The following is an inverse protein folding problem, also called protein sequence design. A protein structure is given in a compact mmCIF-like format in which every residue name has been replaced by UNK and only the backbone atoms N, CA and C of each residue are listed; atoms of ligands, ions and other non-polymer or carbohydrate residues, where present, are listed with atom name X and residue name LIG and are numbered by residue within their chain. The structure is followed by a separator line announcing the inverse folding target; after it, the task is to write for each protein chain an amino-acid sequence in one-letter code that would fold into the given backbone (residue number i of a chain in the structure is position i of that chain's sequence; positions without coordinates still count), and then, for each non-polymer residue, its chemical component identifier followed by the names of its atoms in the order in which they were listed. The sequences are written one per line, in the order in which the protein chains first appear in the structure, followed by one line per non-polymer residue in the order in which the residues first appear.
data_IF_392092044919
#
_entry.id   IF_392092044919
#
_cell.length_a   1.000
_cell.length_b   1.000
_cell.length_c   1.000
_cell.angle_alpha   90.00
_cell.angle_beta   90.00
_cell.angle_gamma   90.00
#
_symmetry.space_group_name_H-M   'P 1'
#
loop_
_entity.id
_entity.type
_entity.pdbx_description
1 polymer ?
#
# COMPACT_ATOMS: atom_id res chain seq x y z
N UNK A 1 21.32 29.21 -3.37
CA UNK A 1 22.07 27.64 -2.97
C UNK A 1 21.83 27.14 -4.80
N UNK A 2 22.18 26.39 -5.28
CA UNK A 2 22.23 25.53 -6.41
C UNK A 2 20.67 24.74 -6.46
N UNK A 3 19.43 24.72 -7.00
CA UNK A 3 18.53 23.40 -7.14
C UNK A 3 18.83 21.84 -8.17
N UNK A 4 18.63 21.28 -7.19
CA UNK A 4 20.05 19.83 -7.71
C UNK A 4 18.37 19.25 -7.90
N UNK A 5 18.35 18.33 -8.68
CA UNK A 5 17.25 16.54 -9.26
C UNK A 5 18.48 15.97 -9.01
N UNK A 6 17.44 15.13 -7.76
CA UNK A 6 18.45 13.98 -8.07
C UNK A 6 17.42 12.90 -8.34
N UNK A 7 17.95 12.36 -9.93
CA UNK A 7 16.87 10.92 -10.42
C UNK A 7 17.20 9.57 -9.65
N UNK A 8 15.82 8.70 -8.81
CA UNK A 8 16.30 7.69 -8.02
C UNK A 8 15.24 6.33 -8.54
N UNK A 9 14.06 6.94 -9.50
CA UNK A 9 13.82 6.16 -10.07
C UNK A 9 13.42 5.93 -11.81
N UNK A 10 13.20 5.22 -12.55
CA UNK A 10 12.98 5.24 -13.99
C UNK A 10 11.99 4.74 -14.26
N UNK A 11 11.11 5.49 -15.86
CA UNK A 11 9.69 4.96 -15.83
C UNK A 11 9.79 3.28 -15.97
N UNK A 12 9.20 2.65 -15.95
CA UNK A 12 9.20 1.51 -16.51
C UNK A 12 8.53 1.64 -18.07
N UNK A 13 9.53 0.72 -19.58
CA UNK A 13 9.32 1.11 -21.06
C UNK A 13 8.67 -0.05 -21.38
N UNK A 14 8.64 -1.11 -20.31
CA UNK A 14 7.60 -2.42 -20.89
C UNK A 14 6.44 -2.09 -21.12
N UNK A 15 5.56 -3.70 -21.38
CA UNK A 15 4.17 -3.70 -21.31
C UNK A 15 3.07 -3.49 -20.25
N UNK A 16 2.34 -2.67 -20.39
CA UNK A 16 1.67 -1.57 -19.31
C UNK A 16 0.40 -2.88 -18.91
N UNK A 17 0.95 -3.63 -17.67
CA UNK A 17 0.21 -4.57 -17.34
C UNK A 17 -0.44 -3.84 -16.08
N UNK A 18 -2.00 -4.40 -16.19
CA UNK A 18 -2.50 -3.54 -15.15
C UNK A 18 -1.76 -3.41 -13.55
N UNK A 19 -1.61 -4.57 -13.07
CA UNK A 19 -0.80 -4.69 -12.17
C UNK A 19 0.22 -3.58 -11.45
N UNK A 20 1.32 -3.19 -12.46
CA UNK A 20 2.34 -2.07 -12.56
C UNK A 20 2.13 -0.72 -11.54
N UNK A 21 0.41 -0.42 -12.02
CA UNK A 21 0.15 1.05 -11.46
C UNK A 21 -1.23 0.69 -10.72
N UNK A 22 -1.73 -0.41 -10.20
CA UNK A 22 -2.85 -0.87 -9.35
C UNK A 22 -2.71 -0.40 -7.92
N UNK A 23 -4.07 0.32 -7.68
CA UNK A 23 -4.12 0.71 -6.45
C UNK A 23 -4.86 -0.16 -5.76
N UNK A 24 -4.47 -1.31 -4.99
CA UNK A 24 -5.42 -2.53 -4.66
C UNK A 24 -5.94 -1.93 -2.98
N UNK A 25 -7.75 -2.36 -3.17
CA UNK A 25 -7.98 -2.20 -1.69
C UNK A 25 -8.06 -3.44 -1.14
N UNK A 26 -7.11 -3.96 0.22
CA UNK A 26 -7.45 -5.21 0.90
C UNK A 26 -8.21 -5.05 2.00
N UNK A 27 -9.01 -6.60 2.12
CA UNK A 27 -9.89 -6.31 3.35
C UNK A 27 -9.08 -7.40 4.48
N UNK A 28 -8.63 -6.70 5.40
CA UNK A 28 -7.49 -7.60 6.46
C UNK A 28 -8.13 -8.63 7.09
N UNK A 29 -9.28 -9.43 7.09
CA UNK A 29 -10.09 -10.46 7.72
C UNK A 29 -9.82 -11.67 7.15
N UNK A 30 -8.74 -12.59 7.71
CA UNK A 30 -9.15 -13.54 7.32
C UNK A 30 -10.86 -14.42 7.53
N UNK A 31 -11.53 -13.96 7.91
CA UNK A 31 -12.97 -14.28 8.64
C UNK A 31 -13.76 -14.05 7.69
N UNK A 32 -13.01 -14.01 6.72
CA UNK A 32 -14.40 -14.32 5.05
C UNK A 32 -14.60 -15.89 4.98
N UNK A 33 -16.02 -15.99 5.16
CA UNK A 33 -16.54 -17.21 4.09
C UNK A 33 -18.05 -17.33 3.40
N UNK A 34 -18.36 -18.07 2.54
CA UNK A 34 -19.40 -17.92 1.67
C UNK A 34 -20.16 -16.78 2.39
N UNK A 35 -20.62 -16.82 3.38
CA UNK A 35 -21.88 -15.82 3.90
C UNK A 35 -21.62 -14.62 3.79
N UNK A 36 -20.37 -13.91 4.30
CA UNK A 36 -20.14 -12.90 4.21
C UNK A 36 -19.21 -12.67 3.02
N UNK A 37 -18.60 -13.26 1.93
CA UNK A 37 -18.66 -13.06 0.95
C UNK A 37 -19.83 -12.49 -0.21
N UNK A 38 -21.38 -12.73 0.63
CA UNK A 38 -22.46 -13.06 -0.29
C UNK A 38 -22.76 -10.98 0.14
N UNK A 39 -22.28 -10.64 0.42
CA UNK A 39 -22.84 -9.68 1.39
C UNK A 39 -21.63 -8.44 1.70
N UNK A 40 -20.48 -8.51 0.80
CA UNK A 40 -19.11 -7.28 0.30
C UNK A 40 -19.85 -6.17 -0.78
N UNK A 41 -20.90 -6.25 -1.12
CA UNK A 41 -21.13 -5.24 -2.22
C UNK A 41 -20.65 -3.69 -1.50
N UNK A 42 -21.20 -3.18 -0.67
CA UNK A 42 -20.78 -2.45 0.15
C UNK A 42 -19.33 -1.70 -0.08
N UNK A 43 -18.34 -2.60 -0.05
CA UNK A 43 -17.23 -2.97 0.17
C UNK A 43 -16.29 -2.70 -1.48
N UNK A 44 -17.12 -3.28 -2.23
CA UNK A 44 -16.99 -3.14 -3.68
C UNK A 44 -17.29 -1.61 -4.30
N UNK A 45 -18.65 -1.34 -3.48
CA UNK A 45 -18.73 -0.09 -4.17
C UNK A 45 -18.22 1.23 -3.35
N UNK A 46 -17.46 0.85 -2.08
CA UNK A 46 -16.56 1.79 -1.73
C UNK A 46 -15.00 1.71 -1.94
N UNK A 47 -14.59 0.56 -2.61
CA UNK A 47 -13.39 0.56 -3.45
C UNK A 47 -13.67 1.40 -4.79
N UNK A 48 -13.97 1.24 -5.40
CA UNK A 48 -14.72 1.81 -6.64
C UNK A 48 -14.72 3.57 -6.09
N UNK A 49 -15.47 3.89 -4.95
CA UNK A 49 -15.82 4.84 -5.03
C UNK A 49 -14.16 5.90 -4.35
N UNK A 50 -13.32 5.23 -3.97
CA UNK A 50 -11.93 5.40 -3.61
C UNK A 50 -11.24 5.68 -4.77
N UNK A 51 -11.63 5.18 -5.99
CA UNK A 51 -10.82 5.04 -7.37
C UNK A 51 -9.64 3.48 -7.03
N UNK A 52 -10.13 3.09 -6.73
CA UNK A 52 -9.18 2.38 -6.81
C UNK A 52 -9.10 1.01 -7.96
N UNK A 53 -8.38 0.04 -8.27
CA UNK A 53 -7.82 -1.15 -9.59
C UNK A 53 -8.60 -2.32 -9.10
N UNK A 54 -8.27 -2.52 -7.98
CA UNK A 54 -8.69 -4.12 -7.74
C UNK A 54 -8.55 -3.92 -5.84
N UNK A 55 -9.58 -5.39 -5.64
CA UNK A 55 -9.77 -5.81 -4.03
C UNK A 55 -8.93 -6.57 -4.04
N UNK A 56 -8.20 -7.11 -2.53
CA UNK A 56 -7.64 -8.27 -2.17
C UNK A 56 -8.20 -8.65 -1.03
N UNK A 57 -9.21 -10.16 -0.91
CA UNK A 57 -9.48 -10.79 -0.11
C UNK A 57 -8.71 -12.16 0.13
N UNK A 58 -9.07 -12.58 1.90
CA UNK A 58 -8.64 -13.84 2.13
C UNK A 58 -9.48 -14.33 2.22
N UNK A 59 -10.46 -15.54 1.79
CA UNK A 59 -11.71 -16.10 2.24
C UNK A 59 -11.12 -17.20 3.22
N UNK A 60 -10.84 -17.22 4.39
CA UNK A 60 -9.88 -18.63 5.11
C UNK A 60 -10.84 -19.21 5.69
N UNK A 61 -12.17 -19.13 5.43
CA UNK A 61 -13.01 -19.73 6.27
C UNK A 61 -14.21 -20.11 4.71
N UNK A 62 -13.98 -20.22 3.60
CA UNK A 62 -14.50 -21.13 2.58
C UNK A 62 -14.11 -21.90 2.50
N UNK A 63 -15.25 -22.92 1.92
CA UNK A 63 -14.64 -24.70 1.49
C UNK A 63 -15.00 -24.19 0.14
N UNK A 64 -13.89 -24.51 -0.62
CA UNK A 64 -13.54 -24.90 -2.09
C UNK A 64 -13.95 -25.81 -3.21
N UNK A 65 -14.64 -26.70 -2.05
CA UNK A 65 -15.18 -27.95 -2.74
C UNK A 65 -16.87 -27.47 -2.76
N UNK A 66 -17.56 -26.99 -1.92
CA UNK A 66 -18.67 -26.48 -1.83
C UNK A 66 -19.46 -25.35 -1.71
N UNK A 67 -17.96 -24.27 -2.01
CA UNK A 67 -18.80 -22.59 -1.63
C UNK A 67 -17.88 -21.76 -2.91
N UNK A 68 -17.68 -22.67 -4.22
CA UNK A 68 -16.90 -21.56 -4.82
C UNK A 68 -17.69 -20.99 -5.79
N UNK A 69 -18.81 -21.02 -5.93
CA UNK A 69 -20.04 -20.45 -6.07
C UNK A 69 -20.01 -18.73 -5.52
N UNK A 70 -19.70 -18.46 -4.40
CA UNK A 70 -19.56 -16.74 -3.84
C UNK A 70 -18.60 -16.25 -4.31
N UNK A 71 -17.67 -17.46 -4.52
CA UNK A 71 -15.88 -16.69 -5.02
C UNK A 71 -16.26 -15.86 -6.48
N UNK A 72 -17.10 -16.61 -7.31
CA UNK A 72 -17.21 -16.49 -8.61
C UNK A 72 -18.48 -15.03 -8.51
N UNK A 73 -19.24 -15.35 -7.79
CA UNK A 73 -20.39 -13.71 -7.50
C UNK A 73 -19.42 -12.90 -7.67
N UNK A 74 -18.52 -12.99 -6.20
CA UNK A 74 -18.08 -11.80 -5.65
C UNK A 74 -16.91 -11.15 -7.05
N UNK A 75 -16.35 -12.20 -8.02
CA UNK A 75 -15.57 -11.78 -8.76
C UNK A 75 -16.02 -10.89 -10.07
N UNK A 76 -17.41 -11.51 -10.45
CA UNK A 76 -18.40 -11.17 -11.47
C UNK A 76 -18.49 -9.39 -11.00
N UNK A 77 -19.43 -9.52 -9.46
CA UNK A 77 -19.58 -8.35 -8.91
C UNK A 77 -18.63 -7.24 -9.15
N UNK A 78 -17.96 -7.42 -8.54
CA UNK A 78 -16.21 -7.01 -8.61
C UNK A 78 -15.88 -6.02 -10.03
N UNK A 79 -15.90 -7.33 -11.14
CA UNK A 79 -15.61 -7.03 -12.56
C UNK A 79 -16.70 -5.96 -13.44
N UNK A 80 -17.96 -6.25 -12.35
CA UNK A 80 -19.15 -5.34 -12.98
C UNK A 80 -18.87 -3.14 -12.62
N UNK A 81 -18.49 -3.60 -11.20
CA UNK A 81 -17.46 -1.87 -11.20
C UNK A 81 -16.43 -1.66 -11.70
N UNK A 82 -15.85 -2.21 -12.42
CA UNK A 82 -14.67 -1.95 -12.97
C UNK A 82 -13.33 -2.36 -11.98
N UNK A 83 -13.67 -3.43 -11.02
CA UNK A 83 -12.18 -3.43 -10.20
C UNK A 83 -11.77 -5.23 -10.14
N UNK A 84 -10.61 -5.89 -10.11
CA UNK A 84 -10.25 -6.90 -10.23
C UNK A 84 -9.84 -7.65 -9.20
N UNK A 85 -10.06 -9.16 -9.08
CA UNK A 85 -9.87 -9.51 -7.42
C UNK A 85 -9.16 -10.11 -7.48
N UNK A 86 -8.01 -10.35 -6.73
CA UNK A 86 -7.03 -10.90 -5.92
C UNK A 86 -7.48 -11.44 -5.02
N UNK A 87 -7.01 -12.81 -5.02
CA UNK A 87 -7.38 -13.68 -3.76
C UNK A 87 -5.89 -14.69 -2.80
N UNK A 88 -5.85 -14.40 -1.89
CA UNK A 88 -5.07 -14.54 -0.74
C UNK A 88 -5.33 -16.07 -0.17
N UNK A 89 -4.17 -17.03 -0.82
CA UNK A 89 -4.36 -18.29 -0.44
C UNK A 89 -3.85 -18.52 1.00
N UNK A 90 -2.83 -18.01 1.04
CA UNK A 90 -2.16 -18.32 2.73
C UNK A 90 -1.11 -17.30 3.33
N UNK A 91 -0.27 -17.19 4.88
CA UNK A 91 0.27 -16.39 4.78
C UNK A 91 -0.10 -15.84 6.45
N UNK A 92 0.85 -15.23 6.74
CA UNK A 92 0.29 -14.86 7.76
C UNK A 92 -0.84 -13.73 8.06
N UNK A 93 -1.79 -13.58 9.01
CA UNK A 93 -2.86 -12.19 9.31
C UNK A 93 -1.98 -10.98 9.71
N UNK A 94 -0.80 -11.11 9.43
CA UNK A 94 -0.57 -9.42 9.53
C UNK A 94 1.05 -9.45 9.71
N UNK A 95 1.67 -8.24 8.87
CA UNK A 95 2.66 -8.04 9.12
C UNK A 95 2.58 -7.24 10.40
N UNK A 96 4.13 -6.54 10.97
CA UNK A 96 4.33 -5.74 12.34
C UNK A 96 3.17 -5.16 12.23
N UNK A 97 2.39 -4.27 11.72
CA UNK A 97 1.30 -3.47 11.75
C UNK A 97 0.20 -4.32 11.49
N UNK A 98 -1.03 -4.16 12.44
CA UNK A 98 -2.61 -4.25 12.46
C UNK A 98 -3.27 -5.37 13.53
N UNK A 99 -4.60 -5.35 13.48
CA UNK A 99 -5.13 -6.12 14.58
C UNK A 99 -4.68 -7.45 14.84
N UNK A 100 -3.71 -8.21 14.02
CA UNK A 100 -2.98 -9.37 14.35
C UNK A 100 -1.79 -9.42 14.47
N UNK A 101 -1.00 -8.08 14.77
CA UNK A 101 0.16 -7.66 14.72
C UNK A 101 0.97 -8.29 16.25
N UNK A 102 0.34 -8.48 17.28
CA UNK A 102 0.58 -9.33 18.21
C UNK A 102 0.66 -10.54 18.69
N UNK A 103 0.14 -11.44 17.28
CA UNK A 103 -0.58 -12.80 17.41
C UNK A 103 0.78 -13.77 17.15
N UNK A 104 1.17 -14.74 17.32
CA UNK A 104 2.09 -15.78 16.39
C UNK A 104 0.69 -16.18 15.64
N UNK A 105 0.39 -16.27 14.19
CA UNK A 105 -0.53 -16.23 12.91
C UNK A 105 0.68 -17.69 12.74
N UNK A 106 -0.13 -18.23 12.42
CA UNK A 106 0.30 -19.84 11.44
C UNK A 106 -0.08 -19.05 9.88
N UNK A 107 0.67 -19.75 9.05
CA UNK A 107 0.82 -19.41 7.97
C UNK A 107 -0.83 -19.83 6.89
N UNK A 108 -1.46 -20.78 7.75
CA UNK A 108 -2.94 -21.36 7.22
C UNK A 108 -3.67 -20.83 8.27
N UNK A 109 -4.77 -20.95 8.26
CA UNK A 109 -5.88 -19.88 8.88
C UNK A 109 -7.63 -21.08 8.36
N UNK A 110 -8.46 -20.85 9.62
CA UNK A 110 -9.57 -21.26 9.16
C UNK A 110 -9.52 -22.62 8.25
N UNK A 111 -10.14 -22.85 7.15
CA UNK A 111 -10.20 -23.87 6.20
C UNK A 111 -8.72 -24.19 5.49
N UNK A 112 -7.82 -23.54 5.64
CA UNK A 112 -6.85 -23.61 4.68
C UNK A 112 -6.40 -24.29 5.27
N UNK A 113 -5.68 -25.42 4.23
CA UNK A 113 -4.79 -26.75 4.69
C UNK A 113 -3.41 -25.90 4.15
N UNK A 114 -2.39 -26.89 4.12
CA UNK A 114 -0.72 -26.35 3.56
C UNK A 114 -0.24 -27.33 2.66
N UNK A 115 1.03 -26.97 1.83
CA UNK A 115 1.07 -27.63 0.58
C UNK A 115 -0.14 -28.21 -0.50
N UNK A 116 -0.35 -28.93 -0.84
CA UNK A 116 -1.12 -29.25 -2.30
C UNK A 116 -2.34 -28.26 -2.00
N UNK A 117 -3.02 -28.56 -1.03
CA UNK A 117 -4.23 -27.47 -0.69
C UNK A 117 -4.08 -25.96 -0.96
N UNK A 118 -3.19 -25.20 -0.82
CA UNK A 118 -2.60 -24.36 -1.39
C UNK A 118 -2.49 -24.15 -2.67
N UNK A 119 -2.41 -24.85 -3.72
CA UNK A 119 -2.48 -25.07 -4.91
C UNK A 119 -3.75 -25.28 -5.31
N UNK A 120 -4.45 -26.04 -5.01
CA UNK A 120 -6.03 -26.36 -4.83
C UNK A 120 -6.63 -25.37 -4.81
N UNK A 121 -6.71 -24.24 -3.84
CA UNK A 121 -7.25 -23.23 -3.93
C UNK A 121 -6.98 -22.18 -4.96
N UNK A 122 -5.33 -22.16 -5.19
CA UNK A 122 -4.94 -21.30 -6.56
C UNK A 122 -5.53 -21.50 -7.82
N UNK A 123 -5.52 -23.36 -7.86
CA UNK A 123 -6.39 -23.15 -8.98
C UNK A 123 -7.86 -22.83 -9.30
N UNK A 124 -8.53 -23.26 -8.09
CA UNK A 124 -10.13 -22.90 -7.96
C UNK A 124 -10.55 -21.79 -8.07
N UNK A 125 -9.42 -20.62 -7.47
CA UNK A 125 -9.67 -19.32 -7.63
C UNK A 125 -9.60 -18.50 -9.21
N UNK A 126 -8.50 -19.45 -9.80
CA UNK A 126 -7.94 -18.72 -10.46
C UNK A 126 -9.13 -18.90 -11.70
N UNK A 127 -9.95 -20.39 -11.68
CA UNK A 127 -10.85 -20.82 -12.63
C UNK A 127 -12.04 -20.25 -12.10
N UNK A 128 -12.22 -19.65 -10.87
CA UNK A 128 -13.77 -19.07 -10.86
C UNK A 128 -13.40 -17.49 -11.11
N UNK A 129 -12.46 -16.63 -11.93
CA UNK A 129 -11.64 -15.84 -12.55
C UNK A 129 -11.57 -14.62 -12.11
N UNK A 130 -10.31 -15.10 -10.63
CA UNK A 130 -9.66 -14.09 -9.78
C UNK A 130 -8.04 -13.65 -11.07
N UNK A 131 -8.09 -12.25 -10.47
CA UNK A 131 -7.12 -11.51 -11.88
C UNK A 131 -5.95 -12.45 -11.28
N UNK A 132 -5.53 -12.79 -9.43
CA UNK A 132 -4.21 -13.10 -9.21
C UNK A 132 -4.27 -13.58 -7.75
N UNK A 133 -3.02 -13.95 -7.68
CA UNK A 133 -3.30 -14.59 -6.09
C UNK A 133 -2.33 -13.96 -5.05
N UNK A 134 -2.22 -14.38 -3.75
CA UNK A 134 -1.43 -13.44 -2.82
C UNK A 134 -1.05 -14.32 -1.72
N UNK A 135 0.02 -14.93 -1.53
CA UNK A 135 0.64 -15.54 -0.99
C UNK A 135 0.91 -14.87 0.80
N UNK A 136 0.03 -13.64 1.14
CA UNK A 136 0.34 -12.90 2.16
C UNK A 136 1.96 -12.57 2.83
N UNK A 137 2.45 -12.76 3.71
CA UNK A 137 3.12 -12.23 4.31
C UNK A 137 4.45 -13.39 4.60
N UNK A 138 4.91 -13.86 3.45
CA UNK A 138 5.98 -14.63 3.28
C UNK A 138 7.15 -14.17 4.53
N UNK A 139 7.30 -15.28 5.66
CA UNK A 139 8.10 -14.90 6.63
C UNK A 139 9.64 -16.21 6.13
N UNK A 140 10.88 -15.09 5.93
CA UNK A 140 11.82 -15.88 5.56
C UNK A 140 12.09 -17.12 6.52
N UNK A 141 11.79 -18.33 6.26
CA UNK A 141 12.75 -19.16 7.50
C UNK A 141 14.34 -18.38 7.74
N UNK A 142 14.49 -18.28 8.78
CA UNK A 142 15.99 -18.32 9.30
C UNK A 142 16.55 -19.18 8.72
N UNK A 143 17.31 -18.95 7.27
CA UNK A 143 17.89 -19.78 6.43
C UNK A 143 18.95 -20.94 7.67
N UNK A 144 18.22 -21.76 7.72
CA UNK A 144 18.80 -22.95 8.35
C UNK A 144 19.28 -23.40 7.49
N UNK A 145 20.26 -24.75 7.78
CA UNK A 145 21.17 -25.97 7.19
C UNK A 145 19.48 -26.97 6.53
N UNK A 146 18.43 -26.76 7.03
CA UNK A 146 17.32 -27.36 6.85
C UNK A 146 16.19 -26.98 5.82
N UNK A 147 16.58 -24.92 5.00
CA UNK A 147 15.46 -24.61 4.47
C UNK A 147 15.67 -25.52 3.28
N UNK A 148 14.90 -25.67 2.44
CA UNK A 148 14.66 -26.46 1.28
C UNK A 148 14.44 -25.31 -0.02
N UNK A 149 15.55 -24.76 -0.27
CA UNK A 149 14.30 -23.68 -1.56
C UNK A 149 13.95 -23.97 -2.46
N UNK A 150 14.21 -25.43 -3.21
CA UNK A 150 14.10 -25.84 -4.19
C UNK A 150 12.53 -26.51 -4.16
N UNK A 151 12.06 -26.60 -3.07
CA UNK A 151 11.02 -26.98 -3.15
C UNK A 151 10.02 -25.64 -2.96
N UNK A 152 10.41 -24.36 -2.38
CA UNK A 152 9.50 -23.59 -2.82
C UNK A 152 9.89 -23.03 -4.26
N UNK A 153 10.97 -23.04 -4.67
CA UNK A 153 11.16 -22.61 -6.70
C UNK A 153 10.07 -23.22 -6.99
N UNK A 154 9.84 -24.88 -6.48
CA UNK A 154 9.02 -25.56 -7.82
C UNK A 154 7.56 -25.19 -7.22
N UNK A 155 6.73 -24.50 -5.94
CA UNK A 155 5.72 -24.27 -5.83
C UNK A 155 5.32 -23.05 -6.47
N UNK A 156 6.47 -22.46 -7.05
CA UNK A 156 6.25 -20.72 -7.12
C UNK A 156 6.02 -21.29 -8.94
N UNK A 157 6.68 -22.29 -9.32
CA UNK A 157 6.73 -22.57 -10.72
C UNK A 157 5.31 -23.21 -10.76
N UNK A 158 5.04 -23.97 -10.09
CA UNK A 158 3.43 -24.67 -10.33
C UNK A 158 2.26 -23.37 -10.17
N UNK A 159 2.30 -22.53 -9.34
CA UNK A 159 1.25 -21.13 -8.83
C UNK A 159 1.75 -20.22 -10.58
N UNK A 160 2.66 -20.14 -10.88
CA UNK A 160 3.17 -19.04 -12.17
C UNK A 160 2.41 -19.91 -13.72
N UNK A 161 2.44 -21.80 -13.63
CA UNK A 161 1.96 -22.16 -14.64
C UNK A 161 0.30 -21.88 -14.33
N UNK A 162 -0.49 -22.39 -13.32
CA UNK A 162 -1.95 -22.24 -12.94
C UNK A 162 -2.72 -21.07 -13.40
N UNK A 163 -1.36 -19.66 -12.95
CA UNK A 163 -1.46 -18.15 -13.50
C UNK A 163 -1.53 -18.28 -14.89
N UNK A 164 -0.55 -18.95 -15.60
CA UNK A 164 -0.94 -18.60 -17.17
C UNK A 164 -1.43 -19.59 -17.86
N UNK A 165 -2.51 -20.52 -17.23
CA UNK A 165 -3.54 -21.15 -17.91
C UNK A 165 -4.78 -20.55 -17.85
N UNK A 166 -5.21 -19.83 -16.70
CA UNK A 166 -6.24 -19.56 -16.31
C UNK A 166 -6.43 -17.73 -16.78
N UNK A 167 -5.17 -17.03 -16.74
CA UNK A 167 -5.26 -15.43 -16.67
C UNK A 167 -3.87 -14.97 -18.02
N UNK A 168 -4.35 -14.14 -18.32
CA UNK A 168 -3.16 -13.66 -19.32
C UNK A 168 -2.29 -12.70 -18.80
N UNK A 169 -3.07 -11.54 -18.14
CA UNK A 169 -2.52 -10.81 -16.90
C UNK A 169 -2.38 -10.79 -15.54
N UNK A 170 -2.24 -12.13 -15.12
CA UNK A 170 -2.17 -12.65 -13.90
C UNK A 170 -1.17 -11.76 -12.92
N UNK A 171 -1.13 -12.02 -11.79
CA UNK A 171 -0.87 -11.61 -10.72
C UNK A 171 -0.12 -12.79 -9.23
N UNK A 172 0.92 -12.91 -9.23
CA UNK A 172 1.36 -13.40 -7.72
C UNK A 172 1.58 -12.42 -6.87
N UNK A 173 1.09 -11.96 -5.98
CA UNK A 173 1.66 -11.34 -4.74
C UNK A 173 2.23 -11.83 -3.52
N UNK A 174 2.85 -11.04 -2.55
CA UNK A 174 3.32 -11.21 -1.48
C UNK A 174 3.90 -10.21 -0.44
N UNK A 175 4.04 -10.43 0.71
CA UNK A 175 4.38 -9.43 1.58
C UNK A 175 5.93 -9.40 2.45
N UNK A 176 6.66 -9.20 2.47
CA UNK A 176 7.61 -9.42 3.47
C UNK A 176 8.05 -8.49 4.74
N UNK A 177 8.34 -8.54 5.89
CA UNK A 177 9.25 -7.49 6.58
C UNK A 177 10.06 -6.78 6.39
N UNK A 178 10.13 -5.75 6.33
CA UNK A 178 11.40 -5.01 6.60
C UNK A 178 12.56 -5.23 7.42
N UNK A 179 11.99 -6.40 8.47
CA UNK A 179 12.93 -6.97 9.62
C UNK A 179 14.51 -7.68 9.12
N UNK A 180 13.96 -8.10 7.65
CA UNK A 180 14.44 -9.12 7.20
C UNK A 180 14.89 -8.65 5.67
N UNK A 181 15.95 -7.37 5.39
CA UNK A 181 15.82 -6.68 4.43
C UNK A 181 16.75 -7.77 3.01
N UNK A 182 17.15 -8.96 3.59
CA UNK A 182 17.79 -9.60 2.63
C UNK A 182 16.43 -10.71 2.29
N UNK A 183 15.36 -10.62 2.35
CA UNK A 183 14.79 -11.41 2.59
C UNK A 183 13.68 -10.91 0.74
N UNK A 184 13.73 -9.75 1.06
CA UNK A 184 13.36 -8.72 0.02
C UNK A 184 13.98 -8.82 -1.07
N UNK A 185 15.54 -9.17 -1.37
CA UNK A 185 16.53 -9.67 -1.99
C UNK A 185 16.74 -10.36 -2.95
N UNK A 186 16.53 -11.61 -1.47
CA UNK A 186 16.56 -13.41 -2.36
C UNK A 186 15.08 -13.32 -3.16
N UNK A 187 14.27 -12.97 -3.18
CA UNK A 187 12.72 -13.09 -3.62
C UNK A 187 12.85 -12.61 -4.68
N UNK A 188 13.09 -11.46 -5.01
CA UNK A 188 13.53 -10.49 -6.24
C UNK A 188 14.37 -11.34 -7.29
N UNK A 189 14.97 -11.61 -6.54
CA UNK A 189 16.38 -12.47 -8.07
C UNK A 189 15.71 -13.46 -8.36
N UNK A 190 14.28 -14.20 -7.44
CA UNK A 190 14.34 -15.54 -8.20
C UNK A 190 13.35 -15.05 -9.17
N UNK A 191 12.75 -14.18 -8.50
CA UNK A 191 11.26 -13.85 -9.93
C UNK A 191 9.91 -14.83 -9.57
N UNK A 192 9.84 -14.34 -8.21
CA UNK A 192 8.55 -16.06 -7.85
C UNK A 192 7.35 -15.21 -7.40
N UNK A 193 7.55 -13.87 -7.48
CA UNK A 193 6.35 -12.82 -7.46
C UNK A 193 6.28 -11.84 -7.67
N UNK A 194 5.31 -11.35 -9.07
CA UNK A 194 4.92 -9.90 -9.60
C UNK A 194 5.07 -8.74 -8.63
N UNK A 195 4.32 -9.41 -7.59
CA UNK A 195 4.46 -8.02 -6.37
C UNK A 195 4.82 -8.60 -5.10
N UNK A 196 6.22 -7.70 -4.40
CA UNK A 196 6.06 -8.03 -3.54
C UNK A 196 6.44 -6.74 -2.63
N UNK A 197 5.63 -6.53 -1.60
CA UNK A 197 5.57 -5.48 -0.80
C UNK A 197 6.40 -5.42 0.65
N UNK A 198 7.24 -4.73 0.78
CA UNK A 198 7.47 -4.06 1.83
C UNK A 198 7.07 -3.39 2.85
N UNK A 199 6.88 -2.94 4.38
CA UNK A 199 6.91 -2.44 5.29
C UNK A 199 7.92 -1.07 5.96
N UNK A 200 9.21 -1.20 5.03
CA UNK A 200 10.13 -0.21 5.31
C UNK A 200 9.80 0.81 5.93
N UNK A 201 8.79 1.77 5.19
CA UNK A 201 8.10 3.14 5.67
C UNK A 201 7.85 2.92 7.15
N UNK A 202 7.53 1.93 7.60
CA UNK A 202 7.26 2.30 9.31
C UNK A 202 8.16 2.27 10.02
N UNK A 203 9.51 2.14 9.63
CA UNK A 203 10.61 1.82 10.28
C UNK A 203 11.35 3.74 10.47
N UNK A 204 10.64 4.24 9.66
CA UNK A 204 11.12 5.71 9.27
C UNK A 204 11.08 6.61 10.45
N UNK A 205 11.88 7.58 10.51
CA UNK A 205 12.00 8.75 11.26
C UNK A 205 11.28 9.38 10.78
N UNK A 206 11.12 10.12 11.57
CA UNK A 206 9.87 11.80 11.23
C UNK A 206 10.77 12.96 10.75
N UNK A 207 11.92 12.98 9.75
CA UNK A 207 12.78 13.59 9.00
C UNK A 207 12.93 13.56 7.99
N UNK A 208 13.21 14.41 6.94
CA UNK A 208 13.17 14.03 5.28
C UNK A 208 14.90 13.39 5.13
N UNK A 209 15.61 13.25 5.52
CA UNK A 209 16.47 12.45 5.61
C UNK A 209 16.35 10.66 5.44
N UNK A 210 16.38 10.58 6.73
CA UNK A 210 15.11 9.33 7.17
C UNK A 210 14.59 8.69 5.99
N UNK A 211 13.67 9.48 5.99
CA UNK A 211 12.91 9.13 4.67
C UNK A 211 12.98 9.00 3.66
N UNK A 212 13.99 10.15 2.76
CA UNK A 212 14.49 10.43 1.45
C UNK A 212 15.74 8.39 1.17
N UNK A 213 16.07 8.37 2.64
CA UNK A 213 17.20 6.91 2.71
C UNK A 213 16.40 5.62 2.40
N UNK A 214 15.06 5.76 3.06
CA UNK A 214 14.44 4.26 3.20
C UNK A 214 13.54 4.10 1.51
N UNK A 215 13.00 5.83 0.61
CA UNK A 215 12.70 5.66 -0.44
C UNK A 215 13.73 5.19 -1.43
N UNK A 216 14.84 5.63 -1.32
CA UNK A 216 16.05 5.46 -2.58
C UNK A 216 16.25 4.11 -1.95
N UNK A 217 16.54 3.71 -1.00
CA UNK A 217 16.45 1.78 -0.60
C UNK A 217 15.77 1.02 -1.47
N UNK A 218 14.66 1.20 -0.99
CA UNK A 218 13.06 0.16 -1.68
C UNK A 218 13.29 0.15 -3.36
N UNK A 219 13.39 1.67 -3.45
CA UNK A 219 12.93 1.96 -5.07
C UNK A 219 14.44 1.00 -6.17
N UNK A 220 15.81 1.13 -4.83
CA UNK A 220 16.95 0.47 -5.69
C UNK A 220 16.95 -0.76 -5.95
N UNK A 221 16.53 -1.10 -5.17
CA UNK A 221 15.89 -3.33 -4.85
C UNK A 221 15.47 -3.27 -5.93
N UNK A 222 13.73 -2.73 -6.11
CA UNK A 222 12.95 -2.62 -7.64
C UNK A 222 13.69 -2.43 -8.50
N UNK A 223 14.44 -1.32 -8.82
CA UNK A 223 14.46 -1.38 -10.14
C UNK A 223 15.85 -2.25 -10.93
N UNK A 224 16.72 -2.28 -9.13
CA UNK A 224 17.74 -3.64 -9.84
C UNK A 224 17.36 -5.01 -10.58
N UNK A 225 15.92 -5.03 -10.25
CA UNK A 225 15.39 -6.19 -11.21
C UNK A 225 14.35 -6.31 -11.86
N UNK A 226 14.48 -5.24 -12.03
CA UNK A 226 12.80 -4.82 -12.29
C UNK A 226 11.63 -4.92 -12.47
N UNK A 227 11.57 -5.01 -11.26
CA UNK A 227 10.16 -5.12 -10.39
C UNK A 227 9.17 -4.07 -10.13
N UNK A 228 7.84 -3.93 -10.37
CA UNK A 228 7.20 -2.75 -9.96
C UNK A 228 7.17 -2.09 -8.55
N UNK A 229 7.75 -1.12 -8.29
CA UNK A 229 7.56 -0.72 -6.54
C UNK A 229 6.48 -0.97 -6.16
N UNK A 230 6.63 -1.39 -5.16
CA UNK A 230 5.34 -2.42 -4.79
C UNK A 230 4.90 -1.48 -2.98
N UNK A 231 3.94 -0.62 -2.80
CA UNK A 231 3.97 -0.55 -1.53
C UNK A 231 2.77 -0.73 -0.82
N UNK A 232 2.97 -0.96 0.47
CA UNK A 232 1.84 -1.17 1.46
C UNK A 232 1.82 -0.34 2.29
N UNK A 233 0.42 0.31 2.48
CA UNK A 233 -0.22 1.51 3.11
C UNK A 233 -0.06 1.48 4.69
N UNK A 234 0.55 2.16 5.25
CA UNK A 234 0.37 2.28 6.77
C UNK A 234 0.59 2.96 7.60
N UNK A 235 -0.35 3.98 7.94
CA UNK A 235 -0.20 3.53 9.52
C UNK A 235 -1.92 3.41 10.22
N UNK A 236 -2.30 3.26 11.25
CA UNK A 236 -1.47 2.85 12.54
C UNK A 236 -1.71 2.06 13.59
N UNK A 237 -0.35 1.47 13.32
CA UNK A 237 0.71 1.34 15.11
C UNK A 237 0.38 -0.02 15.62
N UNK A 238 1.20 -1.03 15.75
CA UNK A 238 1.51 -1.56 16.30
C UNK A 238 2.91 -2.06 15.95
N UNK A 239 3.40 -1.93 16.44
CA UNK A 239 5.87 -2.76 16.26
C UNK A 239 5.74 -3.69 17.16
N UNK A 240 6.56 -4.90 17.31
CA UNK A 240 7.28 -5.45 18.72
C UNK A 240 8.22 -4.50 18.94
N UNK A 241 8.25 -4.86 20.45
CA UNK A 241 9.06 -3.88 20.97
C UNK A 241 10.52 -3.91 20.49
N UNK A 242 10.70 -5.31 20.31
CA UNK A 242 12.79 -5.96 20.15
C UNK A 242 12.54 -5.16 18.98
N UNK A 243 12.09 -4.03 18.02
CA UNK A 243 12.16 -3.44 16.71
C UNK A 243 12.52 -2.06 16.91
N UNK A 244 11.71 -2.00 17.64
CA UNK A 244 12.10 0.17 18.33
C UNK A 244 13.32 0.28 18.78
N UNK A 245 13.85 1.20 17.73
CA UNK A 245 15.45 1.38 18.14
C UNK A 245 15.94 1.89 19.61
N UNK A 246 14.69 2.51 20.39
CA UNK A 246 14.38 2.61 21.81
C UNK A 246 15.16 3.97 21.65
N UNK A 247 14.63 4.72 20.76
CA UNK A 247 15.30 6.00 20.85
C UNK A 247 13.91 7.41 20.87
N UNK A 248 12.90 6.50 20.83
CA UNK A 248 12.07 7.09 20.43
C UNK A 248 11.78 8.04 19.04
N UNK A 249 12.67 7.86 18.26
CA UNK A 249 12.68 9.23 16.97
C UNK A 249 11.52 8.69 15.77
N UNK A 250 10.84 7.12 16.16
CA UNK A 250 10.36 6.75 15.16
C UNK A 250 8.67 8.25 14.61
N UNK A 251 8.31 7.96 12.98
CA UNK A 251 7.37 9.32 13.34
C UNK A 251 6.03 9.15 13.68
N UNK A 252 5.51 7.59 14.21
CA UNK A 252 4.49 7.58 15.54
C UNK A 252 4.80 7.72 16.75
N UNK A 253 6.08 8.01 17.37
CA UNK A 253 6.63 7.72 18.58
C UNK A 253 6.15 9.33 19.59
N UNK A 254 5.00 9.56 19.02
CA UNK A 254 4.29 10.82 19.37
C UNK A 254 3.03 10.83 19.90
N UNK A 255 2.49 11.82 20.26
CA UNK A 255 1.08 12.21 20.89
C UNK A 255 0.15 11.69 19.87
N UNK A 256 -0.97 11.19 19.92
CA UNK A 256 -2.19 10.65 19.44
C UNK A 256 -2.74 12.06 18.04
N UNK A 257 -2.81 12.78 18.21
CA UNK A 257 -3.07 14.18 17.61
C UNK A 257 -1.96 14.60 16.17
N UNK A 258 -0.91 14.36 17.07
CA UNK A 258 0.66 14.85 15.74
C UNK A 258 0.67 13.09 15.09
N UNK A 259 0.73 12.04 15.49
CA UNK A 259 0.79 10.71 14.85
C UNK A 259 -0.86 10.79 13.87
N UNK A 260 -2.09 11.07 13.90
CA UNK A 260 -2.63 11.23 12.95
C UNK A 260 -2.24 12.16 12.06
N UNK A 261 -1.59 13.12 12.08
CA UNK A 261 -0.96 14.66 11.32
C UNK A 261 0.28 13.85 10.39
N UNK A 262 1.25 13.31 11.25
CA UNK A 262 1.81 12.48 10.22
C UNK A 262 1.31 11.53 9.47
N UNK A 263 0.94 10.62 9.99
CA UNK A 263 0.21 9.31 9.01
C UNK A 263 -0.56 10.18 8.32
N UNK A 264 -1.39 11.02 8.13
CA UNK A 264 -1.93 11.36 6.86
C UNK A 264 -1.22 12.61 5.97
N UNK A 265 0.00 12.86 6.18
CA UNK A 265 1.14 13.30 5.65
C UNK A 265 1.81 12.19 4.70
N UNK A 266 2.16 11.22 5.65
CA UNK A 266 2.51 10.32 5.02
C UNK A 266 1.74 9.36 3.65
N UNK A 267 0.50 9.35 4.31
CA UNK A 267 -0.64 8.77 3.29
C UNK A 267 0.00 9.13 1.97
N UNK A 268 -0.73 11.06 1.66
CA UNK A 268 -0.26 11.84 0.90
C UNK A 268 0.76 11.69 -0.14
N UNK A 269 1.87 11.03 0.98
CA UNK A 269 3.15 11.18 0.23
C UNK A 269 3.37 9.89 -0.65
N UNK A 270 2.87 8.25 0.21
CA UNK A 270 3.19 7.57 -0.51
C UNK A 270 1.70 7.23 -2.01
N UNK A 271 0.67 7.97 -1.47
CA UNK A 271 -0.14 8.25 -3.12
C UNK A 271 0.40 8.81 -4.49
N UNK A 272 1.66 9.66 -3.93
CA UNK A 272 2.39 10.23 -5.32
C UNK A 272 3.46 9.10 -5.59
N UNK A 273 3.87 8.28 -5.27
CA UNK A 273 5.20 7.37 -5.31
C UNK A 273 5.19 6.33 -6.50
N UNK A 274 5.83 6.15 -7.96
CA UNK A 274 5.43 5.28 -8.71
C UNK A 274 5.26 3.70 -8.16
N UNK A 275 4.54 3.12 -9.15
CA UNK A 275 4.63 1.23 -9.19
C UNK A 275 3.37 1.71 -8.30
N UNK A 276 2.92 0.36 -7.62
CA UNK A 276 1.55 0.04 -7.28
C UNK A 276 1.40 0.48 -5.78
N UNK A 277 0.37 0.35 -5.32
CA UNK A 277 -0.02 0.72 -3.73
C UNK A 277 -1.21 -0.18 -3.08
N UNK A 278 -1.61 -0.76 -1.81
CA UNK A 278 -2.40 -1.87 -1.24
C UNK A 278 -2.76 -1.01 0.02
N UNK A 279 -4.00 -0.53 -0.28
CA UNK A 279 -4.87 -0.10 0.87
C UNK A 279 -5.46 -0.73 1.87
N UNK A 280 -5.39 -0.59 3.07
CA UNK A 280 -6.08 -1.68 4.35
C UNK A 280 -7.28 -0.83 4.23
N UNK A 281 -8.64 -1.67 4.39
CA UNK A 281 -9.90 -1.39 4.77
C UNK A 281 -9.69 -0.30 6.25
N UNK A 282 -10.43 0.57 6.43
CA UNK A 282 -10.61 1.44 7.47
C UNK A 282 -8.78 2.47 8.05
N UNK A 283 -8.18 2.33 6.92
CA UNK A 283 -6.84 3.38 6.97
C UNK A 283 -6.88 4.41 5.91
N UNK A 284 -7.98 4.44 4.85
CA UNK A 284 -8.39 5.44 4.44
C UNK A 284 -9.46 6.65 5.07
N UNK A 285 -9.75 6.07 6.56
CA UNK A 285 -10.65 6.95 7.40
C UNK A 285 -9.91 7.24 8.91
N UNK A 286 -8.83 6.94 8.71
CA UNK A 286 -7.39 7.17 9.48
C UNK A 286 -7.69 6.22 11.23
N UNK A 287 -8.36 4.68 10.67
CA UNK A 287 -8.70 4.51 12.12
C UNK A 287 -7.52 3.75 12.63
N UNK A 288 -7.56 3.59 13.65
CA UNK A 288 -6.49 3.07 14.65
C UNK A 288 -6.31 1.11 14.68
N UNK A 289 -5.32 1.12 14.35
CA UNK A 289 -5.50 -0.69 14.38
C UNK A 289 -5.92 -0.96 15.45
N UNK A 290 -6.26 -0.37 16.84
CA UNK A 290 -6.87 -1.41 18.09
C UNK A 290 -8.29 -0.49 17.45
N UNK A 291 -8.64 0.11 17.15
CA UNK A 291 -10.21 0.07 16.99
C UNK A 291 -10.58 -0.23 15.78
N UNK A 292 -10.30 -1.18 15.21
CA UNK A 292 -10.67 -2.02 13.98
C UNK A 292 -10.58 -3.44 14.19
N UNK A 293 -12.55 -3.41 14.14
CA UNK A 293 -13.33 -5.22 14.76
C UNK A 293 -12.13 -5.93 13.54
N UNK A 294 -12.38 -7.39 13.90
CA UNK A 294 -11.84 -8.58 13.56
C UNK A 294 -13.30 -8.67 12.27
N UNK A 295 -13.98 -8.89 12.66
CA UNK A 295 -15.18 -9.38 11.55
C UNK A 295 -15.33 -8.33 10.15
N UNK A 296 -15.18 -8.79 9.07
CA UNK A 296 -15.05 -8.14 7.87
C UNK A 296 -16.35 -7.12 7.73
N UNK A 297 -17.62 -7.49 7.78
CA UNK A 297 -18.60 -6.33 7.94
C UNK A 297 -18.99 -5.64 8.48
N UNK A 298 -18.69 -5.67 10.11
CA UNK A 298 -18.70 -5.38 11.01
C UNK A 298 -17.32 -3.66 10.75
N UNK A 299 -16.39 -4.15 10.11
CA UNK A 299 -15.48 -3.15 9.88
C UNK A 299 -15.72 -2.33 8.51
N UNK A 300 -16.47 -3.21 7.61
CA UNK A 300 -17.02 -2.26 6.44
C UNK A 300 -18.33 -1.33 6.71
N UNK A 301 -19.00 -1.59 7.53
CA UNK A 301 -20.14 -0.82 7.94
C UNK A 301 -19.52 0.42 8.78
N UNK A 302 -18.22 0.27 9.64
CA UNK A 302 -17.65 1.59 10.46
C UNK A 302 -17.24 2.77 9.08
N UNK A 303 -16.82 2.05 8.31
CA UNK A 303 -15.88 2.25 7.17
C UNK A 303 -17.05 3.19 6.66
N UNK A 304 -18.36 2.99 6.28
CA UNK A 304 -19.34 3.57 5.32
C UNK A 304 -19.61 4.59 6.38
N UNK A 305 -19.83 4.69 7.47
CA UNK A 305 -20.22 5.70 8.93
C UNK A 305 -19.05 6.50 8.85
N UNK A 306 -18.03 6.24 9.02
CA UNK A 306 -17.24 7.14 8.71
C UNK A 306 -17.00 8.40 7.37
N UNK A 307 -17.24 7.54 6.56
CA UNK A 307 -16.53 8.13 5.05
C UNK A 307 -18.33 9.37 4.85
N UNK A 308 -19.38 8.67 5.47
CA UNK A 308 -20.42 9.26 5.54
C UNK A 308 -20.40 10.42 6.26
N UNK A 309 -19.82 10.81 7.40
CA UNK A 309 -19.27 12.12 8.17
C UNK A 309 -18.25 13.07 7.51
N UNK A 310 -17.21 12.05 7.26
CA UNK A 310 -16.42 12.89 6.05
C UNK A 310 -16.46 13.30 4.85
N UNK A 311 -17.12 12.77 4.29
CA UNK A 311 -17.89 13.25 2.85
C UNK A 311 -18.07 14.35 2.61
N UNK A 312 -18.30 15.25 3.40
CA UNK A 312 -18.74 16.79 3.94
C UNK A 312 -17.57 17.54 4.24
N UNK A 313 -16.51 17.28 4.54
CA UNK A 313 -15.24 17.90 5.24
C UNK A 313 -14.05 17.75 3.48
N UNK A 314 -14.13 18.99 3.51
CA UNK A 314 -12.94 18.71 2.50
C UNK A 314 -11.76 18.85 3.38
N UNK A 315 -10.87 18.29 2.98
CA UNK A 315 -9.78 18.01 3.90
C UNK A 315 -9.57 16.76 4.59
N UNK A 316 -10.87 15.59 4.49
CA UNK A 316 -10.64 14.37 5.47
C UNK A 316 -9.93 13.30 4.75
N UNK A 317 -9.55 12.53 5.66
CA UNK A 317 -8.71 11.66 5.58
C UNK A 317 -9.22 10.56 4.22
N UNK A 318 -10.03 10.88 3.80
CA UNK A 318 -11.46 9.46 2.74
C UNK A 318 -11.21 10.44 1.88
N UNK A 319 -11.18 11.96 1.45
CA UNK A 319 -11.27 12.84 0.57
C UNK A 319 -9.98 12.92 0.47
N UNK A 320 -8.96 13.35 0.74
CA UNK A 320 -7.89 13.01 0.50
C UNK A 320 -7.42 11.89 -0.20
N UNK A 321 -7.62 10.25 0.24
CA UNK A 321 -7.08 9.67 -0.72
C UNK A 321 -8.11 9.37 -2.32
N UNK A 322 -9.41 9.47 -2.15
CA UNK A 322 -10.13 9.65 -3.07
C UNK A 322 -9.30 11.10 -4.25
N UNK A 323 -9.02 12.08 -3.87
CA UNK A 323 -8.85 12.87 -4.68
C UNK A 323 -6.96 13.07 -5.14
N UNK A 324 -6.10 11.73 -3.98
CA UNK A 324 -5.27 11.54 -4.75
C UNK A 324 -4.89 10.80 -5.57
N UNK A 325 -6.08 9.85 -5.89
CA UNK A 325 -6.23 8.67 -6.71
C UNK A 325 -6.61 9.14 -7.94
N UNK A 326 -7.19 10.00 -7.86
CA UNK A 326 -7.60 10.86 -9.09
C UNK A 326 -6.31 11.96 -9.97
N UNK A 327 -5.65 12.13 -9.04
CA UNK A 327 -4.61 13.01 -9.69
C UNK A 327 -3.66 12.07 -9.82
N UNK A 328 -3.46 11.24 -8.98
CA UNK A 328 -2.38 9.63 -9.49
C UNK A 328 -3.04 9.35 -11.00
N UNK A 329 -3.77 9.10 -11.51
CA UNK A 329 -4.17 8.79 -12.84
C UNK A 329 -3.80 9.97 -13.90
N UNK A 330 -4.51 11.12 -13.43
CA UNK A 330 -4.67 12.26 -14.44
C UNK A 330 -3.55 12.05 -14.39
N UNK A 331 -2.31 12.44 -13.76
CA UNK A 331 -0.77 12.86 -14.22
C UNK A 331 0.21 11.46 -14.40
N UNK A 332 -0.30 10.47 -14.51
CA UNK A 332 0.16 9.14 -14.88
C UNK A 332 1.28 8.80 -14.11
N UNK A 333 1.10 8.93 -12.28
CA UNK A 333 2.39 9.00 -11.69
C UNK A 333 3.02 7.96 -11.22
N UNK A 334 1.50 6.72 -10.91
CA UNK A 334 2.50 5.22 -11.12
C UNK A 334 3.37 4.39 -12.16
N UNK A 335 3.40 5.66 -13.27
CA UNK A 335 4.05 5.42 -14.45
C UNK A 335 5.24 5.73 -14.60
N UNK A 336 5.67 7.20 -13.84
CA UNK A 336 6.59 7.93 -13.64
C UNK A 336 7.80 7.77 -12.81
N UNK A 337 9.07 8.71 -14.04
CA UNK A 337 10.20 8.52 -13.00
C UNK A 337 10.24 9.43 -11.45
N UNK A 338 11.05 8.94 -10.62
CA UNK A 338 10.67 9.87 -9.14
C UNK A 338 12.33 10.69 -9.06
N UNK A 339 12.31 12.09 -9.13
CA UNK A 339 13.54 12.59 -8.33
C UNK A 339 13.37 13.35 -7.08
N UNK A 340 14.44 13.09 -6.33
CA UNK A 340 14.37 14.31 -5.21
C UNK A 340 15.17 15.69 -5.82
N UNK A 341 14.44 16.88 -5.07
CA UNK A 341 14.64 17.95 -5.62
C UNK A 341 14.98 18.80 -3.70
N UNK A 342 16.64 19.19 -4.57
CA UNK A 342 17.00 19.99 -3.34
C UNK A 342 17.75 21.34 -3.53
N UNK A 343 17.84 22.37 -2.59
CA UNK A 343 18.11 23.90 -2.98
C UNK A 343 17.29 24.50 -3.74
N UNK A 344 15.95 24.35 -3.45
CA UNK A 344 14.56 24.87 -3.86
C UNK A 344 14.84 26.29 -3.06
N UNK A 345 14.95 27.69 -2.99
CA UNK A 345 15.02 28.91 -2.21
C UNK A 345 13.66 29.21 -1.10
N UNK A 346 12.39 28.65 -1.38
CA UNK A 346 11.37 28.74 -0.99
C UNK A 346 10.89 27.84 -0.05
N UNK A 347 11.50 26.38 -0.27
CA UNK A 347 11.87 25.26 0.23
C UNK A 347 12.65 24.78 1.45
N UNK A 348 12.59 24.55 2.64
CA UNK A 348 13.60 24.43 3.57
C UNK A 348 14.37 23.16 3.61
N UNK A 349 15.54 22.83 3.98
CA UNK A 349 16.19 21.50 3.85
C UNK A 349 15.58 20.79 4.58
N UNK A 350 14.97 21.15 5.85
CA UNK A 350 14.26 19.97 6.70
C UNK A 350 12.56 19.45 5.90
N UNK A 351 12.41 19.94 4.44
CA UNK A 351 11.53 19.40 3.97
C UNK A 351 11.51 18.26 3.75
N UNK A 352 10.96 17.19 3.09
CA UNK A 352 11.28 16.43 1.45
C UNK A 352 10.52 16.90 0.88
N UNK A 353 11.66 17.32 -0.87
CA UNK A 353 10.54 17.27 -1.92
C UNK A 353 10.53 16.69 -2.85
N UNK A 354 9.90 16.20 -3.88
CA UNK A 354 10.45 14.86 -4.51
C UNK A 354 9.51 15.28 -5.92
N UNK A 355 9.84 15.63 -7.17
CA UNK A 355 9.15 15.58 -7.97
C UNK A 355 9.01 14.43 -8.79
N UNK A 356 7.67 14.11 -9.34
CA UNK A 356 6.98 12.60 -10.09
C UNK A 356 6.41 13.34 -11.29
N UNK A 357 7.32 13.06 -12.33
CA UNK A 357 6.65 13.71 -13.88
C UNK A 357 6.37 15.31 -13.72
N UNK A 358 5.32 15.39 -13.29
CA UNK A 358 4.67 17.11 -13.45
C UNK A 358 4.41 17.73 -12.16
N UNK A 359 4.43 16.75 -10.82
CA UNK A 359 3.76 17.34 -9.38
C UNK A 359 4.87 17.04 -8.62
N UNK A 360 5.32 18.12 -8.42
CA UNK A 360 6.50 18.38 -7.14
C UNK A 360 5.53 17.59 -5.66
N UNK A 361 6.15 16.89 -4.92
CA UNK A 361 5.56 16.80 -3.59
C UNK A 361 6.52 16.83 -2.65
N UNK A 362 5.87 17.83 -1.88
CA UNK A 362 6.40 18.65 -0.31
C UNK A 362 6.02 17.66 0.80
N UNK A 363 6.90 17.21 1.76
CA UNK A 363 6.71 16.71 2.57
C UNK A 363 7.32 17.85 3.96
N UNK A 364 6.28 18.50 4.95
CA UNK A 364 7.08 19.13 5.66
C UNK A 364 7.18 18.58 7.11
N UNK A 365 8.51 17.67 7.03
CA UNK A 365 9.08 17.43 8.00
C UNK A 365 9.73 18.17 9.23
N UNK A 366 9.76 19.85 8.97
CA UNK A 366 9.53 20.73 9.87
C UNK A 366 9.03 21.01 11.03
N UNK A 367 9.37 21.84 12.01
CA UNK A 367 8.31 22.11 13.27
C UNK A 367 7.91 23.81 13.16
N UNK A 368 8.37 24.31 11.89
CA UNK A 368 7.86 25.70 11.09
C UNK A 368 6.80 25.55 9.82
N UNK A 369 5.79 26.63 9.33
CA UNK A 369 5.36 26.61 8.49
C UNK A 369 6.17 26.80 6.72
N UNK A 370 6.03 26.48 5.93
CA UNK A 370 6.78 26.40 5.05
C UNK A 370 5.64 27.03 3.83
N UNK A 371 6.60 28.27 3.34
CA UNK A 371 5.58 29.38 2.77
C UNK A 371 5.64 28.79 1.31
N UNK A 372 4.43 29.02 0.39
CA UNK A 372 4.98 28.62 -0.69
C UNK A 372 5.18 29.66 -2.13
N UNK A 373 5.22 29.60 -3.18
CA UNK A 373 5.07 30.89 -3.76
C UNK A 373 3.89 30.92 -3.99
N UNK A 374 3.70 32.61 -4.69
CA UNK A 374 2.56 33.32 -4.89
C UNK A 374 1.50 32.62 -5.76
N UNK A 375 2.47 32.16 -6.72
CA UNK A 375 2.11 31.25 -7.70
C UNK A 375 1.00 29.97 -7.86
N UNK A 376 2.06 29.54 -6.67
CA UNK A 376 1.75 27.54 -6.24
C UNK A 376 0.25 27.68 -6.65
N UNK A 377 0.35 26.56 -7.80
CA UNK A 377 -1.21 25.49 -7.94
C UNK A 377 -1.33 24.83 -6.88
N UNK A 378 -1.74 24.40 -6.09
CA UNK A 378 -1.92 23.01 -4.88
C UNK A 378 -2.90 22.06 -5.70
N UNK A 379 -2.15 20.97 -6.13
CA UNK A 379 -3.17 19.82 -6.32
C UNK A 379 -3.71 18.95 -5.04
N UNK A 380 -2.94 18.66 -4.09
CA UNK A 380 -3.63 17.86 -3.06
C UNK A 380 -2.68 18.21 -1.76
N UNK A 381 -3.34 18.45 -0.29
CA UNK A 381 -2.98 19.03 0.68
C UNK A 381 -3.35 17.43 1.65
N UNK A 382 -2.24 17.57 2.67
CA UNK A 382 -3.09 16.73 3.65
C UNK A 382 -3.80 16.95 4.68
N UNK A 383 -3.83 18.24 4.59
CA UNK A 383 -4.13 19.55 5.75
C UNK A 383 -4.55 20.21 5.16
N UNK A 384 -5.57 21.37 5.67
CA UNK A 384 -5.74 22.56 5.37
C UNK A 384 -4.99 23.10 5.31
N UNK A 385 -4.42 24.41 4.36
CA UNK A 385 -3.54 25.47 4.52
C UNK A 385 -3.68 25.93 4.95
N UNK A 386 -3.01 27.14 5.51
CA UNK A 386 -3.20 28.72 5.86
C UNK A 386 -2.95 29.55 4.98
N UNK A 387 -3.50 31.09 5.39
CA UNK A 387 -3.10 31.56 4.02
C UNK A 387 -2.66 33.08 5.24
N UNK A 388 -1.41 33.61 4.80
CA UNK A 388 -0.76 34.56 5.59
C UNK A 388 -0.20 35.74 4.08
N UNK A 389 -0.50 36.80 4.17
CA UNK A 389 -0.57 37.99 3.55
C UNK A 389 -0.36 37.77 2.07
N UNK A 390 -1.54 36.81 1.83
CA UNK A 390 -1.54 35.99 0.47
C UNK A 390 -0.86 35.23 -0.31
N UNK A 391 -0.01 34.63 0.86
CA UNK A 391 0.52 33.39 0.20
C UNK A 391 -0.17 31.99 1.18
N UNK A 392 0.50 30.68 0.11
CA UNK A 392 -0.43 29.88 1.47
C UNK A 392 0.74 29.52 1.94
N UNK A 393 0.52 28.60 3.48
CA UNK A 393 1.49 28.27 4.41
C UNK A 393 0.94 26.66 4.28
N UNK A 394 2.03 25.82 4.53
CA UNK A 394 1.92 24.18 4.69
C UNK A 394 2.57 24.27 5.82
N UNK A 395 2.05 23.56 6.62
CA UNK A 395 1.79 23.53 8.01
C UNK A 395 2.69 22.64 8.44
N UNK A 396 3.17 22.36 9.71
CA UNK A 396 3.85 21.02 10.00
C UNK A 396 3.20 19.60 9.58
N UNK A 397 4.07 18.60 9.80
CA UNK A 397 3.37 17.43 9.60
C UNK A 397 2.23 17.34 8.39
N UNK A 398 2.63 18.03 6.88
CA UNK A 398 1.59 17.72 6.17
C UNK A 398 2.67 18.13 4.66
N UNK A 399 1.92 17.20 3.80
CA UNK A 399 1.98 16.67 2.80
C UNK A 399 1.51 17.38 1.41
N UNK A 400 2.10 18.00 0.76
CA UNK A 400 1.40 18.91 -0.44
C UNK A 400 1.58 18.47 -1.74
N UNK A 401 1.42 18.56 -2.57
CA UNK A 401 0.98 17.99 -3.94
C UNK A 401 1.20 19.54 -4.77
N UNK A 402 1.79 19.90 -5.61
CA UNK A 402 2.05 21.19 -6.60
C UNK A 402 2.08 21.17 -7.78
N UNK A 403 1.41 21.23 -8.97
CA UNK A 403 1.88 21.62 -10.57
C UNK A 403 3.13 22.25 -10.38
N UNK A 404 4.48 21.41 -10.96
CA UNK A 404 5.75 21.74 -10.79
C UNK A 404 5.95 23.11 -11.58
N UNK A 405 5.27 23.16 -12.14
CA UNK A 405 5.95 24.39 -13.63
C UNK A 405 5.02 25.67 -12.97
N UNK A 406 4.49 25.76 -11.96
CA UNK A 406 4.56 26.95 -11.18
C UNK A 406 5.16 27.23 -9.33
N UNK A 407 5.94 26.19 -9.33
CA UNK A 407 6.72 26.38 -8.28
C UNK A 407 8.05 25.86 -8.67
N UNK A 408 8.37 25.80 -9.56
CA UNK A 408 10.26 25.06 -10.03
C UNK A 408 10.99 26.09 -10.63
#
# INVERSE_FOLDING_TARGET
MTTTTTLVHRPYDGPEEWWRHALVYEIPSPALGAAELDHTDPIIKHARYLGMDAVLIRPSLLDIDTEMDSIRRFVDEAGEQGLRTIVRISGALGPITGPYATQTTGFVTGLEGAADDLLRRSEAYLQAGAAGIDLGTIVPPQLTSGTRLDRLSTYCAMLHGQLAEYVDEGIIGADVTADYPESLRHHLQDDWVHHLRDDCLTLTRWNAESLTSHLTRSLDEHDRFGAPPTWRFLPPHILSEHLDPGDGQRWYSVNRDERLRRGLALQAMMLALPGSLYLRQGDEIALSDSDKPTAPLELADMVAEHTQVQSSQFGSPTATVRHAAHVRHEYNLACAPLAFVTGLEWCPPQTLSFLVRGVLVVVNTSDSPVTLPAEAKVLLSSQPLRQEEGRLLVPPATTTWLEATTVA
#
